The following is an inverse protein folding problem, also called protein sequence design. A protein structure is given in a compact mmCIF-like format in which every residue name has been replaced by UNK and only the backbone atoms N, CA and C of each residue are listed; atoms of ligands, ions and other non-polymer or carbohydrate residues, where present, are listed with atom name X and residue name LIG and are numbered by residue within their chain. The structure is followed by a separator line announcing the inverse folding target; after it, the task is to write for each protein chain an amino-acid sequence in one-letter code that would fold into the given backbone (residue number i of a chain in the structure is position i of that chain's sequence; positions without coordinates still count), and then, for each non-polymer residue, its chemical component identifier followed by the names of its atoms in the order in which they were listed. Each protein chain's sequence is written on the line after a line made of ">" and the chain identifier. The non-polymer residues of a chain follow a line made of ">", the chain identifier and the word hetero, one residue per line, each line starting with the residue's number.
data_IF_871244508750
#
_entry.id   IF_871244508750
#
_cell.length_a   1.000
_cell.length_b   1.000
_cell.length_c   1.000
_cell.angle_alpha   90.00
_cell.angle_beta   90.00
_cell.angle_gamma   90.00
#
_symmetry.space_group_name_H-M   'P 1'
#
loop_
_entity.id
_entity.type
_entity.pdbx_description
1 polymer ?
#
# COMPACT_ATOMS: atom_id res chain seq x y z
N UNK A 1 -19.53 -12.19 -22.40
CA UNK A 1 -18.31 -11.92 -23.17
C UNK A 1 -17.72 -12.71 -22.29
N UNK A 2 -16.35 -13.47 -23.21
CA UNK A 2 -15.40 -14.69 -22.65
C UNK A 2 -14.50 -13.29 -22.89
N UNK A 3 -13.32 -12.61 -21.78
CA UNK A 3 -11.96 -12.26 -21.71
C UNK A 3 -11.39 -13.43 -21.86
N UNK A 4 -10.14 -13.70 -22.72
CA UNK A 4 -9.08 -14.62 -23.66
C UNK A 4 -8.49 -14.64 -22.60
N UNK A 5 -8.01 -16.39 -22.18
CA UNK A 5 -7.36 -16.45 -20.90
C UNK A 5 -6.09 -15.76 -20.33
N UNK A 6 -5.43 -15.06 -21.08
CA UNK A 6 -4.46 -13.97 -20.80
C UNK A 6 -4.82 -12.56 -20.16
N UNK A 7 -5.82 -11.77 -20.75
CA UNK A 7 -6.73 -11.03 -19.83
C UNK A 7 -7.29 -11.28 -18.74
N UNK A 8 -7.71 -12.68 -18.48
CA UNK A 8 -8.88 -12.83 -17.46
C UNK A 8 -7.71 -13.61 -16.60
N UNK A 9 -6.73 -13.91 -16.41
CA UNK A 9 -5.34 -14.34 -15.81
C UNK A 9 -4.79 -12.53 -15.14
N UNK A 10 -4.21 -11.70 -16.44
CA UNK A 10 -4.02 -10.56 -15.72
C UNK A 10 -5.42 -9.26 -15.33
N UNK A 11 -6.64 -9.83 -15.28
CA UNK A 11 -7.60 -9.24 -14.38
C UNK A 11 -8.12 -10.02 -13.42
N UNK A 12 -7.19 -11.33 -13.26
CA UNK A 12 -7.62 -11.70 -11.78
C UNK A 12 -6.19 -11.80 -10.81
N UNK A 13 -5.05 -11.13 -11.41
CA UNK A 13 -3.76 -10.90 -10.96
C UNK A 13 -4.36 -9.34 -10.38
N UNK A 14 -4.94 -9.03 -10.89
CA UNK A 14 -5.14 -7.19 -11.10
C UNK A 14 -6.17 -6.94 -10.18
N UNK A 15 -6.78 -7.62 -9.83
CA UNK A 15 -8.23 -7.59 -9.19
C UNK A 15 -7.18 -8.74 -7.67
N UNK A 16 -6.84 -9.41 -8.09
CA UNK A 16 -5.36 -10.18 -6.48
C UNK A 16 -4.76 -9.26 -5.45
N UNK A 17 -4.25 -8.36 -6.66
CA UNK A 17 -3.36 -6.88 -6.05
C UNK A 17 -4.09 -5.75 -5.33
N UNK A 18 -5.57 -5.48 -6.39
CA UNK A 18 -6.09 -4.36 -5.38
C UNK A 18 -6.48 -5.27 -4.01
N UNK A 19 -7.41 -6.53 -4.50
CA UNK A 19 -8.05 -7.17 -3.28
C UNK A 19 -6.95 -7.40 -2.51
N UNK A 20 -5.30 -7.85 -2.37
CA UNK A 20 -4.42 -7.49 -1.73
C UNK A 20 -3.91 -6.53 -0.89
N UNK A 21 -4.00 -5.16 -2.08
CA UNK A 21 -4.11 -3.97 -1.15
C UNK A 21 -5.01 -3.11 -0.41
N UNK A 22 -6.47 -3.59 -0.58
CA UNK A 22 -7.57 -3.56 0.43
C UNK A 22 -7.57 -4.96 1.23
N UNK A 23 -7.07 -5.98 1.13
CA UNK A 23 -6.69 -7.09 2.24
C UNK A 23 -5.13 -6.66 3.11
N UNK A 24 -4.16 -6.15 2.64
CA UNK A 24 -3.60 -5.17 3.87
C UNK A 24 -4.46 -5.37 4.73
N UNK A 25 -4.92 -5.87 5.76
CA UNK A 25 -6.04 -5.78 6.59
C UNK A 25 -5.79 -5.18 7.83
N UNK A 26 -4.65 -4.27 7.78
CA UNK A 26 -4.61 -2.54 8.25
C UNK A 26 -3.31 -2.52 7.77
N UNK A 27 -4.14 -0.77 7.09
CA UNK A 27 -4.99 0.12 7.86
C UNK A 27 -3.91 1.48 7.99
N UNK A 28 -2.25 1.09 7.87
CA UNK A 28 -1.13 1.86 8.92
C UNK A 28 -0.63 3.10 7.77
N UNK A 29 -0.84 3.07 6.91
CA UNK A 29 0.25 3.86 5.60
C UNK A 29 -1.03 4.87 5.27
N UNK A 30 -2.53 4.24 5.50
CA UNK A 30 -3.59 5.43 4.71
C UNK A 30 -3.63 6.65 5.28
N UNK A 31 -3.86 7.27 4.26
CA UNK A 31 -3.74 8.97 4.30
C UNK A 31 -5.14 8.73 5.81
N UNK A 32 -4.75 9.95 6.47
CA UNK A 32 -5.93 10.19 7.99
C UNK A 32 -7.40 10.35 7.16
N UNK A 33 -7.69 10.85 5.91
CA UNK A 33 -9.18 11.10 5.72
C UNK A 33 -9.90 9.48 5.20
N UNK A 34 -8.93 8.89 4.79
CA UNK A 34 -8.81 6.85 4.42
C UNK A 34 -9.48 6.83 5.83
N UNK A 35 -8.05 6.75 6.86
CA UNK A 35 -8.36 6.25 7.71
C UNK A 35 -9.93 6.92 8.38
N UNK A 36 -10.18 7.92 9.06
CA UNK A 36 -11.38 8.40 9.29
C UNK A 36 -12.74 7.86 8.48
N UNK A 37 -12.50 7.46 7.21
CA UNK A 37 -13.86 7.23 6.10
C UNK A 37 -14.08 5.73 6.47
N UNK A 38 -13.12 5.01 7.45
CA UNK A 38 -13.11 3.53 7.92
C UNK A 38 -13.25 3.45 9.57
N UNK A 39 -13.20 4.80 9.84
CA UNK A 39 -13.44 4.76 11.85
C UNK A 39 -12.09 4.21 12.10
N UNK A 40 -11.03 4.41 11.35
CA UNK A 40 -9.68 3.97 12.12
C UNK A 40 -9.14 5.43 12.76
N UNK A 41 -8.69 5.61 13.79
CA UNK A 41 -7.60 6.14 14.97
C UNK A 41 -6.47 6.52 13.41
N UNK A 42 -6.58 7.60 13.50
CA UNK A 42 -5.66 8.72 12.94
C UNK A 42 -4.70 9.20 13.82
N UNK A 43 -3.16 9.87 12.87
CA UNK A 43 -1.95 9.96 13.60
C UNK A 43 -0.55 9.32 13.77
N UNK A 44 0.29 9.39 13.96
CA UNK A 44 2.03 8.72 13.50
C UNK A 44 1.82 7.78 14.81
N UNK A 45 1.45 7.67 15.71
CA UNK A 45 1.81 7.21 16.77
C UNK A 45 0.70 5.64 16.53
N UNK A 46 -0.86 5.84 16.43
CA UNK A 46 -1.30 4.82 15.91
C UNK A 46 -1.34 4.06 14.68
N UNK A 47 -0.74 4.74 13.83
CA UNK A 47 -0.02 4.06 12.25
C UNK A 47 0.86 3.06 13.14
N UNK A 48 1.88 3.51 13.58
CA UNK A 48 2.99 2.65 13.81
C UNK A 48 2.34 1.90 14.84
N UNK A 49 1.71 1.80 15.46
CA UNK A 49 0.99 0.76 16.18
C UNK A 49 0.53 -0.28 15.53
N UNK A 50 -0.09 0.32 14.53
CA UNK A 50 -1.16 -1.21 13.60
C UNK A 50 0.25 -1.77 12.88
N UNK A 51 1.12 -0.79 12.57
CA UNK A 51 2.32 -0.96 11.92
C UNK A 51 3.01 -2.52 12.89
N UNK A 52 3.12 -2.08 13.88
CA UNK A 52 3.80 -3.15 14.74
C UNK A 52 2.82 -4.11 14.63
N UNK A 53 1.99 -4.27 15.08
CA UNK A 53 1.37 -5.60 14.96
C UNK A 53 1.11 -6.25 14.12
N UNK A 54 1.29 -5.77 12.79
CA UNK A 54 1.65 -6.43 11.65
C UNK A 54 3.01 -6.93 11.56
N UNK A 55 4.26 -6.24 12.32
CA UNK A 55 5.37 -7.21 11.80
C UNK A 55 5.44 -7.99 12.98
N UNK A 56 4.55 -8.00 13.91
CA UNK A 56 4.84 -9.16 15.30
C UNK A 56 3.72 -10.05 14.39
N UNK A 57 2.72 -10.03 14.05
CA UNK A 57 2.29 -10.97 13.24
C UNK A 57 2.59 -11.53 12.16
N UNK A 58 3.82 -11.31 11.77
CA UNK A 58 4.67 -12.17 10.81
C UNK A 58 5.96 -12.42 11.27
N UNK A 59 6.42 -12.29 12.42
CA UNK A 59 7.10 -12.28 13.47
C UNK A 59 8.56 -11.95 13.17
N UNK A 60 8.40 -10.45 12.48
CA UNK A 60 9.23 -9.35 12.01
C UNK A 60 9.97 -8.67 12.74
N UNK A 61 11.10 -8.63 13.12
CA UNK A 61 11.89 -7.24 13.81
C UNK A 61 11.23 -5.68 13.09
N UNK A 62 10.81 -4.92 14.18
CA UNK A 62 11.07 -3.66 13.06
C UNK A 62 12.10 -2.74 13.42
N UNK A 63 12.57 -3.22 11.86
CA UNK A 63 13.81 -2.35 11.98
C UNK A 63 13.99 -1.63 10.56
N UNK A 64 14.79 -0.31 10.43
CA UNK A 64 14.95 0.68 9.74
C UNK A 64 14.78 0.12 8.21
N UNK A 65 15.83 -0.90 8.08
CA UNK A 65 15.93 -1.68 6.55
C UNK A 65 14.41 -2.40 6.31
N UNK A 66 13.73 -3.06 7.02
CA UNK A 66 12.73 -3.54 6.60
C UNK A 66 11.58 -2.59 5.77
N UNK A 67 11.93 -1.47 6.47
CA UNK A 67 10.65 -0.10 6.34
C UNK A 67 11.08 0.53 4.72
N UNK A 68 12.37 0.76 5.16
CA UNK A 68 13.09 0.92 3.14
C UNK A 68 12.80 0.21 2.33
N UNK A 69 12.92 -1.13 3.02
CA UNK A 69 12.90 -2.60 2.00
C UNK A 69 10.98 -2.50 1.08
N UNK A 70 10.22 -2.17 2.41
CA UNK A 70 8.88 -1.85 2.05
C UNK A 70 8.10 -0.39 1.18
N UNK A 71 9.13 0.36 1.46
CA UNK A 71 8.55 1.47 0.59
C UNK A 71 9.38 1.31 -0.80
N UNK A 72 10.70 1.10 -1.33
CA UNK A 72 11.34 0.58 -2.01
C UNK A 72 10.40 -0.67 -3.06
N UNK A 73 9.60 -1.83 -2.20
CA UNK A 73 8.79 -2.25 -3.18
C UNK A 73 7.73 -1.87 -3.84
N UNK A 74 7.10 -0.73 -3.01
CA UNK A 74 5.67 -0.33 -2.69
C UNK A 74 5.94 0.52 -4.19
N UNK A 75 6.97 1.70 -4.38
CA UNK A 75 7.80 2.66 -5.62
C UNK A 75 7.89 1.66 -6.82
N UNK A 76 8.19 0.12 -6.25
CA UNK A 76 8.66 -0.23 -8.10
C UNK A 76 7.50 -1.51 -8.61
N UNK A 77 6.23 -1.36 -7.32
CA UNK A 77 4.54 -1.61 -8.26
C UNK A 77 4.32 -0.61 -8.73
N UNK A 78 4.08 0.76 -7.83
CA UNK A 78 3.22 1.94 -8.48
C UNK A 78 4.24 2.20 -9.84
N UNK A 79 5.71 2.08 -9.89
CA UNK A 79 6.16 2.90 -11.68
C UNK A 79 5.65 1.02 -12.38
N UNK A 80 5.57 -0.07 -12.23
CA UNK A 80 5.18 -0.92 -12.81
C UNK A 80 3.36 -1.04 -13.51
N UNK A 81 2.69 -0.12 -12.54
CA UNK A 81 1.58 -0.31 -12.67
C UNK A 81 1.23 1.34 -13.49
N UNK A 82 2.40 2.39 -13.79
CA UNK A 82 2.37 3.51 -14.62
C UNK A 82 2.85 3.24 -16.05
N UNK A 83 3.66 1.83 -15.87
CA UNK A 83 4.20 1.36 -16.79
C UNK A 83 3.05 1.20 -17.64
N UNK A 84 2.15 -0.18 -16.88
CA UNK A 84 1.46 -0.82 -17.86
C UNK A 84 0.41 0.18 -18.66
N UNK A 85 -0.28 1.40 -17.47
CA UNK A 85 -0.94 2.42 -18.05
C UNK A 85 -0.89 3.45 -19.02
N UNK A 86 0.61 3.30 -19.48
CA UNK A 86 1.29 4.22 -20.09
C UNK A 86 1.11 2.95 -21.43
N UNK A 87 1.01 1.96 -20.94
CA UNK A 87 1.07 1.17 -22.12
C UNK A 87 -0.29 0.23 -22.74
N UNK A 88 -1.37 1.09 -22.38
CA UNK A 88 -2.56 1.03 -22.87
C UNK A 88 -3.68 -0.34 -21.97
N UNK A 89 -3.15 -0.62 -21.25
CA UNK A 89 -3.50 -1.41 -19.93
C UNK A 89 -4.99 -0.87 -19.27
N UNK A 90 -6.26 -1.43 -19.96
CA UNK A 90 -7.63 -0.52 -19.46
C UNK A 90 -7.71 -0.35 -17.54
N UNK A 91 -6.94 -1.67 -17.35
CA UNK A 91 -7.54 -2.03 -15.56
C UNK A 91 -6.26 -0.29 -14.64
N UNK A 92 -4.91 -0.24 -15.29
CA UNK A 92 -4.38 0.12 -14.52
C UNK A 92 -4.22 1.57 -15.49
N UNK A 93 -4.99 2.11 -16.45
CA UNK A 93 -5.58 3.55 -17.03
C UNK A 93 -6.49 3.44 -15.96
N UNK A 94 -7.69 2.66 -15.48
CA UNK A 94 -8.46 2.95 -14.76
C UNK A 94 -8.39 3.40 -13.42
N UNK A 95 -7.26 2.38 -12.73
CA UNK A 95 -6.32 3.14 -11.39
C UNK A 95 -5.65 4.64 -11.89
N UNK A 96 -5.37 4.64 -12.61
CA UNK A 96 -4.65 6.17 -13.24
C UNK A 96 -5.49 7.25 -12.44
N UNK A 97 -6.41 7.06 -13.69
CA UNK A 97 -7.47 7.96 -13.69
C UNK A 97 -8.65 8.10 -12.42
N UNK A 98 -8.95 7.30 -11.21
CA UNK A 98 -9.40 7.22 -10.26
C UNK A 98 -8.01 8.13 -8.91
N UNK A 99 -6.66 8.52 -10.02
CA UNK A 99 -6.04 9.01 -8.55
C UNK A 99 -5.45 7.62 -8.00
N UNK A 100 -5.36 6.29 -7.67
CA UNK A 100 -5.04 5.45 -7.11
C UNK A 100 -3.66 5.48 -6.77
N UNK A 101 -2.94 5.94 -7.98
CA UNK A 101 -1.36 5.78 -8.08
C UNK A 101 -0.96 6.90 -7.89
N UNK A 102 -0.98 7.95 -7.38
CA UNK A 102 -1.60 8.85 -6.44
C UNK A 102 -1.53 9.31 -5.30
N UNK A 103 -2.52 8.45 -4.76
CA UNK A 103 -2.71 8.06 -3.16
C UNK A 103 -1.69 7.50 -2.72
N UNK A 104 -0.89 5.97 -3.97
CA UNK A 104 -0.25 5.47 -3.16
C UNK A 104 1.32 6.44 -2.87
N UNK A 105 1.88 7.27 -4.36
CA UNK A 105 2.92 8.24 -3.50
C UNK A 105 2.84 8.89 -2.66
N UNK A 106 1.58 9.26 -2.00
CA UNK A 106 1.33 10.29 -0.80
C UNK A 106 1.60 9.28 0.27
N UNK A 107 1.31 8.09 0.08
CA UNK A 107 1.40 7.03 1.49
C UNK A 107 3.15 6.73 1.31
N UNK A 108 3.53 6.49 0.61
CA UNK A 108 5.10 5.99 0.46
C UNK A 108 5.71 7.18 0.72
N UNK A 109 5.54 8.66 0.85
CA UNK A 109 6.00 9.72 1.02
C UNK A 109 5.90 9.87 2.50
N UNK A 110 5.05 9.82 3.24
CA UNK A 110 4.17 9.84 4.46
C UNK A 110 5.18 8.78 4.75
N UNK A 111 5.36 7.54 4.75
CA UNK A 111 5.97 6.46 5.01
C UNK A 111 7.66 6.75 5.68
N UNK A 112 7.81 7.45 4.49
CA UNK A 112 9.33 7.70 4.61
C UNK A 112 9.77 9.03 5.50
N UNK A 113 8.74 9.96 5.31
CA UNK A 113 8.44 11.05 6.34
C UNK A 113 8.64 10.71 8.10
N UNK A 114 8.29 9.56 8.45
CA UNK A 114 7.83 9.07 9.93
C UNK A 114 8.47 7.35 10.03
N UNK A 115 9.47 6.81 8.93
CA UNK A 115 10.13 5.52 8.79
C UNK A 115 10.35 5.60 10.91
N UNK A 116 11.54 6.29 11.05
CA UNK A 116 11.83 6.46 12.09
C UNK A 116 10.30 5.76 13.52
N UNK A 117 9.56 6.80 13.36
CA UNK A 117 8.23 6.62 14.47
C UNK A 117 7.34 5.45 13.67
N UNK A 118 7.60 4.99 13.10
CA UNK A 118 6.91 3.38 12.58
C UNK A 118 7.58 2.27 13.30
N UNK A 119 8.77 2.61 13.41
CA UNK A 119 9.63 1.17 13.91
C UNK A 119 9.99 1.43 15.07
N UNK A 120 9.96 2.66 15.80
CA UNK A 120 10.05 3.37 17.17
C UNK A 120 9.02 2.36 18.50
N UNK A 121 9.19 1.38 19.21
CA UNK A 121 8.24 0.52 19.92
C UNK A 121 7.78 1.83 20.68
N UNK A 122 6.30 2.45 20.81
CA UNK A 122 6.26 3.15 21.91
C UNK A 122 6.32 3.00 23.30
N UNK A 123 7.44 4.16 24.09
CA UNK A 123 7.23 3.57 25.85
C UNK A 123 6.36 3.50 26.00
N UNK A 124 6.05 3.03 27.37
CA UNK A 124 4.40 2.86 27.51
C UNK A 124 4.28 4.17 28.39
#
# INVERSE_FOLDING_TARGET
>A
MHKPPQQFLRWLIGRKIADNIENLRLGPFWRDEKCEAHGLQTGVREKARRFQLLLDAYGIAPEIGIMQAGIERVRQMQQHMRNLAAAGSAWEMELASRGVLDEGMLEVAWMEDHAMDLIQRPRG
#
